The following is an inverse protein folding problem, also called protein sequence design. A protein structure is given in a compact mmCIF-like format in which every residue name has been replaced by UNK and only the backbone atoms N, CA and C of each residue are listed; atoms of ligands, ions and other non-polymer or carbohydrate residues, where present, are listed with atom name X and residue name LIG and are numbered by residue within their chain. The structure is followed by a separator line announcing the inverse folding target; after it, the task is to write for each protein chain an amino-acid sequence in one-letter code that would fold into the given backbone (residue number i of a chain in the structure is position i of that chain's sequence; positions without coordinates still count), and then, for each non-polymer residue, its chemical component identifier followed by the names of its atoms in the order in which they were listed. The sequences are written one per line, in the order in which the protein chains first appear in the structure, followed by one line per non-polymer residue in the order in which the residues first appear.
data_IF_379036375749
#
_entry.id   IF_379036375749
#
_cell.length_a   1.000
_cell.length_b   1.000
_cell.length_c   1.000
_cell.angle_alpha   90.00
_cell.angle_beta   90.00
_cell.angle_gamma   90.00
#
_symmetry.space_group_name_H-M   'P 1'
#
loop_
_entity.id
_entity.type
_entity.pdbx_description
1 polymer ?
#
# COMPACT_ATOMS: atom_id res chain seq x y z
N UNK A 1 -7.46 29.46 7.44
CA UNK A 1 -6.85 28.84 8.51
C UNK A 1 -7.29 29.40 9.79
N UNK A 2 -7.66 30.88 10.26
CA UNK A 2 -7.89 30.48 11.60
C UNK A 2 -9.05 29.43 12.55
N UNK A 3 -10.35 29.54 11.64
CA UNK A 3 -11.29 28.37 12.06
C UNK A 3 -10.74 26.97 11.87
N UNK A 4 -9.98 26.75 11.13
CA UNK A 4 -8.77 25.55 10.70
C UNK A 4 -7.99 24.95 12.19
N UNK A 5 -7.58 26.48 12.37
CA UNK A 5 -6.52 26.24 13.52
C UNK A 5 -7.78 25.82 14.70
N UNK A 6 -8.39 26.59 15.24
CA UNK A 6 -9.52 26.62 16.07
C UNK A 6 -10.08 25.29 16.63
N UNK A 7 -10.38 24.60 14.93
CA UNK A 7 -10.96 22.99 15.10
C UNK A 7 -9.71 22.48 15.49
N UNK A 8 -8.60 22.30 15.55
CA UNK A 8 -7.50 21.36 15.47
C UNK A 8 -7.22 21.55 16.90
N UNK A 9 -7.33 22.74 17.59
CA UNK A 9 -6.76 23.40 18.72
C UNK A 9 -8.08 22.85 19.86
N UNK A 10 -9.26 22.21 19.68
CA UNK A 10 -10.02 21.98 20.30
C UNK A 10 -10.03 20.90 21.41
N UNK A 11 -9.18 19.73 21.01
CA UNK A 11 -8.81 18.86 21.09
C UNK A 11 -7.56 17.63 21.63
N UNK A 12 -7.66 18.21 23.01
CA UNK A 12 -6.10 17.48 23.53
C UNK A 12 -5.48 16.46 22.80
N UNK A 13 -6.24 15.21 22.83
CA UNK A 13 -6.21 14.09 22.57
C UNK A 13 -5.44 14.42 21.12
N UNK A 14 -5.95 14.91 19.98
CA UNK A 14 -5.61 15.08 18.49
C UNK A 14 -4.49 15.74 18.52
N UNK A 15 -3.68 17.02 19.26
CA UNK A 15 -2.51 17.38 19.16
C UNK A 15 -1.59 16.33 19.85
N UNK A 16 -1.83 15.60 21.14
CA UNK A 16 -1.08 14.63 21.31
C UNK A 16 -0.76 13.87 20.29
N UNK A 17 -1.73 13.09 19.62
CA UNK A 17 -1.50 12.31 18.48
C UNK A 17 -0.49 13.06 17.59
N UNK A 18 -0.56 14.35 17.22
CA UNK A 18 0.08 14.70 15.94
C UNK A 18 1.24 15.29 16.13
N UNK A 19 1.49 15.73 17.61
CA UNK A 19 3.14 15.61 18.42
C UNK A 19 3.58 14.58 18.22
N UNK A 20 3.28 13.08 18.87
CA UNK A 20 3.49 11.95 18.80
C UNK A 20 4.22 11.45 17.05
N UNK A 21 3.24 11.75 15.76
CA UNK A 21 3.51 11.19 14.83
C UNK A 21 4.93 12.27 14.35
N UNK A 22 4.38 13.64 14.98
CA UNK A 22 5.88 14.89 14.32
C UNK A 22 7.13 14.30 14.89
N UNK A 23 7.15 13.48 16.26
CA UNK A 23 8.37 13.10 16.99
C UNK A 23 8.83 12.05 16.14
N UNK A 24 7.89 10.82 15.83
CA UNK A 24 8.79 9.75 14.68
C UNK A 24 9.17 10.27 13.86
N UNK A 25 8.72 11.01 13.21
CA UNK A 25 9.25 11.77 11.77
C UNK A 25 10.73 12.01 11.68
N UNK A 26 10.63 13.23 12.77
CA UNK A 26 11.88 13.47 13.60
C UNK A 26 13.03 12.82 13.50
N UNK A 27 12.52 11.70 14.02
CA UNK A 27 13.83 10.83 14.77
C UNK A 27 14.04 9.81 13.75
N UNK A 28 12.87 9.75 12.64
CA UNK A 28 13.43 9.06 10.82
C UNK A 28 14.01 10.09 10.25
N UNK A 29 13.97 11.23 10.43
CA UNK A 29 15.02 12.73 9.66
C UNK A 29 16.13 12.74 10.61
N UNK A 30 16.34 12.63 12.00
CA UNK A 30 17.58 12.15 11.88
C UNK A 30 18.65 10.96 11.46
N UNK A 31 17.50 9.64 11.88
CA UNK A 31 18.01 8.33 11.20
C UNK A 31 18.74 8.70 9.66
N UNK A 32 17.96 9.24 9.02
CA UNK A 32 18.25 9.67 7.61
C UNK A 32 19.23 10.25 7.67
N UNK A 33 19.49 11.62 8.50
CA UNK A 33 20.73 12.36 8.55
C UNK A 33 21.92 11.32 8.88
N UNK A 34 21.90 10.46 9.85
CA UNK A 34 23.27 9.80 9.95
C UNK A 34 23.53 8.76 9.03
N UNK A 35 22.41 8.18 8.91
CA UNK A 35 22.76 7.38 6.68
C UNK A 35 23.52 8.45 6.20
N UNK A 36 23.21 9.34 5.96
CA UNK A 36 23.25 10.43 4.38
C UNK A 36 25.01 11.40 5.16
N UNK A 37 25.22 11.16 6.21
CA UNK A 37 26.41 12.05 6.58
C UNK A 37 28.04 10.29 6.65
N UNK A 38 27.53 9.88 5.72
CA UNK A 38 28.46 8.60 5.48
C UNK A 38 28.88 7.14 6.46
N UNK A 39 27.53 7.06 7.32
CA UNK A 39 27.64 5.75 8.35
C UNK A 39 27.00 4.97 7.81
N UNK A 40 27.64 4.03 6.48
CA UNK A 40 26.87 3.17 6.20
C UNK A 40 26.53 2.03 6.97
N UNK A 41 27.63 1.51 8.30
CA UNK A 41 27.51 0.61 9.03
C UNK A 41 26.02 0.66 9.68
N UNK A 42 25.54 1.78 10.05
CA UNK A 42 24.13 2.43 10.63
C UNK A 42 23.18 0.95 9.85
N UNK A 43 23.29 0.44 8.93
CA UNK A 43 22.06 0.04 7.99
C UNK A 43 22.81 -1.77 8.29
N UNK A 44 21.13 -2.60 8.23
CA UNK A 44 21.56 -4.01 8.24
C UNK A 44 21.94 -4.64 6.86
N UNK A 45 21.69 -3.89 5.98
CA UNK A 45 22.68 -4.30 4.89
C UNK A 45 23.92 -4.74 4.18
N UNK A 46 23.87 -6.15 3.64
CA UNK A 46 25.50 -6.59 3.48
C UNK A 46 25.20 -6.63 1.93
N UNK A 47 26.84 -7.01 1.58
CA UNK A 47 27.29 -7.23 0.36
C UNK A 47 26.46 -8.72 -0.07
N UNK A 48 25.69 -9.75 0.71
CA UNK A 48 24.92 -10.68 0.29
C UNK A 48 23.61 -10.41 0.05
N UNK A 49 22.86 -9.68 1.11
CA UNK A 49 21.45 -9.04 1.40
C UNK A 49 21.86 -7.60 1.06
N UNK A 50 22.02 -6.99 -0.43
CA UNK A 50 22.00 -5.35 -0.08
C UNK A 50 20.47 -4.84 -0.33
N UNK A 51 18.98 -5.84 -0.79
CA UNK A 51 17.91 -4.77 -0.60
C UNK A 51 17.66 -5.07 1.14
N UNK A 52 17.23 -4.82 1.91
CA UNK A 52 16.53 -4.69 3.23
C UNK A 52 15.40 -4.35 3.56
N UNK A 53 14.88 -3.98 4.65
CA UNK A 53 13.70 -3.47 5.27
C UNK A 53 12.82 -2.53 4.67
N UNK A 54 13.93 -1.44 4.10
CA UNK A 54 13.36 -0.30 3.28
C UNK A 54 12.80 -0.56 2.55
N UNK A 55 13.95 -0.98 1.52
CA UNK A 55 13.02 -1.73 0.04
C UNK A 55 11.64 -2.55 0.30
N UNK A 56 11.96 -3.37 1.25
CA UNK A 56 10.39 -4.28 1.71
C UNK A 56 9.02 -3.42 2.15
N UNK A 57 9.74 -2.24 2.62
CA UNK A 57 8.97 -1.08 3.36
C UNK A 57 8.10 -0.25 1.93
N UNK A 58 9.13 0.43 1.41
CA UNK A 58 8.51 1.08 -0.34
C UNK A 58 8.05 0.02 -0.98
N UNK A 59 8.33 -1.23 -1.66
CA UNK A 59 7.63 -1.82 -2.06
C UNK A 59 6.04 -2.19 -1.75
N UNK A 60 6.01 -1.81 -0.05
CA UNK A 60 4.57 -2.25 0.38
C UNK A 60 4.00 -1.22 0.45
N UNK A 61 4.02 -0.07 0.30
CA UNK A 61 3.52 0.89 0.14
C UNK A 61 3.33 1.66 -0.95
N UNK A 62 3.92 1.52 -2.17
CA UNK A 62 3.78 1.81 -3.48
C UNK A 62 2.78 0.72 -4.06
N UNK A 63 2.98 -0.60 -3.42
CA UNK A 63 1.90 -1.62 -3.60
C UNK A 63 0.10 -1.22 -3.02
N UNK A 64 0.41 -0.53 -2.00
CA UNK A 64 -0.59 -0.47 -1.54
C UNK A 64 -1.39 0.48 -2.18
N UNK A 65 -0.62 1.52 -2.63
CA UNK A 65 -0.93 2.82 -3.04
C UNK A 65 -1.46 2.66 -4.99
N UNK A 66 -0.74 1.65 -5.35
CA UNK A 66 -1.34 1.27 -6.80
C UNK A 66 -3.09 0.19 -6.28
N UNK A 67 -2.87 -0.35 -5.67
CA UNK A 67 -4.52 -1.35 -5.10
C UNK A 67 -5.23 -0.46 -4.29
N UNK A 68 -5.49 0.84 -4.02
CA UNK A 68 -5.85 1.62 -3.59
C UNK A 68 -6.85 2.48 -4.82
N UNK A 69 -5.80 2.98 -5.91
CA UNK A 69 -6.60 3.75 -7.32
C UNK A 69 -7.15 2.63 -7.83
N UNK A 70 -7.04 1.36 -8.06
CA UNK A 70 -7.49 0.09 -8.80
C UNK A 70 -8.91 0.17 -7.76
N UNK A 71 -8.94 0.07 -6.93
CA UNK A 71 -10.37 -0.24 -6.16
C UNK A 71 -10.90 0.89 -6.01
N UNK A 72 -10.63 2.37 -5.99
CA UNK A 72 -11.19 3.36 -6.29
C UNK A 72 -11.61 3.84 -7.61
N UNK A 73 -11.08 3.20 -8.49
CA UNK A 73 -11.59 3.70 -10.00
C UNK A 73 -12.36 2.47 -10.80
N UNK A 74 -13.41 1.68 -9.52
CA UNK A 74 -14.35 0.98 -9.53
C UNK A 74 -15.43 1.84 -9.83
N UNK A 75 -15.29 2.61 -8.96
CA UNK A 75 -16.71 4.06 -9.08
C UNK A 75 -16.75 4.78 -10.22
N UNK A 76 -15.40 6.09 -10.17
CA UNK A 76 -15.88 6.97 -11.11
C UNK A 76 -15.59 6.77 -12.42
N UNK A 77 -14.89 5.62 -12.55
CA UNK A 77 -14.12 5.23 -14.13
C UNK A 77 -14.92 4.36 -14.53
N UNK A 78 -14.94 3.24 -13.73
CA UNK A 78 -15.69 2.06 -14.43
C UNK A 78 -17.26 2.36 -14.14
N UNK A 79 -17.54 3.44 -13.50
CA UNK A 79 -19.30 3.27 -13.07
C UNK A 79 -19.81 2.41 -11.83
N UNK A 80 -19.17 1.74 -11.12
CA UNK A 80 -19.84 1.14 -10.29
C UNK A 80 -20.29 1.90 -9.30
N UNK A 81 -21.24 2.48 -9.28
CA UNK A 81 -21.20 4.20 -8.55
C UNK A 81 -21.95 3.43 -6.25
N UNK A 82 -21.66 2.12 -6.52
CA UNK A 82 -21.09 2.25 -5.12
C UNK A 82 -19.83 2.05 -3.96
N UNK A 83 -18.76 2.19 -5.65
CA UNK A 83 -17.49 2.88 -4.45
C UNK A 83 -17.21 4.68 -5.02
N UNK A 84 -18.32 5.14 -5.59
CA UNK A 84 -17.70 6.76 -5.67
C UNK A 84 -17.76 7.29 -3.94
N UNK A 85 -18.94 6.59 -3.09
CA UNK A 85 -18.70 7.30 -1.58
C UNK A 85 -17.40 7.17 -0.96
N UNK A 86 -16.30 5.98 -1.29
CA UNK A 86 -15.11 5.97 -0.89
C UNK A 86 -14.05 6.54 -1.55
N UNK A 87 -14.13 7.08 -3.10
CA UNK A 87 -13.57 7.38 -4.22
C UNK A 87 -12.03 8.41 -3.73
N UNK A 88 -13.00 9.75 -3.21
CA UNK A 88 -11.96 10.65 -2.50
C UNK A 88 -10.98 10.53 -1.67
N UNK A 89 -11.55 9.68 -0.34
CA UNK A 89 -10.19 9.00 0.34
C UNK A 89 -9.62 8.27 0.08
N UNK A 90 -10.09 7.19 -0.78
CA UNK A 90 -8.92 5.91 -1.40
C UNK A 90 -7.97 6.56 -2.52
N UNK A 91 -8.89 7.63 -3.62
CA UNK A 91 -7.46 8.33 -4.27
C UNK A 91 -6.80 9.02 -2.92
N UNK A 92 -6.90 9.92 -2.22
CA UNK A 92 -5.98 10.76 -1.18
C UNK A 92 -5.48 9.46 -0.47
N UNK A 93 -5.64 8.83 -0.23
CA UNK A 93 -4.90 7.36 -0.13
C UNK A 93 -3.96 6.53 -0.57
N UNK A 94 -4.23 6.80 -1.78
CA UNK A 94 -3.17 6.54 -2.84
C UNK A 94 -1.82 7.42 -2.70
N UNK A 95 -2.41 8.66 -2.79
CA UNK A 95 -1.40 9.33 -2.85
C UNK A 95 -0.30 9.27 -1.61
N UNK A 96 -0.91 9.57 -0.37
CA UNK A 96 -0.09 9.87 0.85
C UNK A 96 0.78 8.36 1.37
N UNK A 97 0.22 7.12 0.39
CA UNK A 97 0.69 6.06 0.76
C UNK A 97 1.93 6.12 -0.31
N UNK A 98 2.25 6.36 -1.37
CA UNK A 98 2.91 6.41 -2.64
C UNK A 98 4.35 7.39 -1.98
N UNK A 99 3.72 8.66 -1.18
CA UNK A 99 4.81 9.54 -0.93
C UNK A 99 5.40 9.02 0.22
N UNK A 100 4.85 8.42 1.08
CA UNK A 100 5.26 7.40 2.20
C UNK A 100 6.81 5.95 1.59
N UNK A 101 6.26 5.26 0.99
CA UNK A 101 7.02 4.41 -0.02
C UNK A 101 8.40 5.24 -0.88
N UNK A 102 7.97 6.65 -1.02
CA UNK A 102 9.45 7.52 -1.75
C UNK A 102 9.91 7.75 -0.48
N UNK A 103 9.35 7.90 0.83
CA UNK A 103 10.72 8.46 2.05
C UNK A 103 11.06 7.39 2.08
N UNK A 104 10.75 5.92 1.98
CA UNK A 104 11.75 4.62 2.67
C UNK A 104 12.83 4.15 1.26
N UNK A 105 12.64 4.63 0.04
CA UNK A 105 13.51 4.31 -0.78
C UNK A 105 14.48 5.67 -0.81
N UNK A 106 13.73 6.55 -0.35
CA UNK A 106 14.70 7.71 -0.19
C UNK A 106 15.61 7.66 0.80
N UNK A 107 15.81 7.09 1.43
CA UNK A 107 16.65 6.54 2.87
C UNK A 107 17.43 5.93 2.55
N UNK A 108 16.60 4.62 1.64
CA UNK A 108 17.75 3.31 0.95
C UNK A 108 18.94 3.91 0.33
N UNK A 109 18.46 5.06 -0.64
CA UNK A 109 19.02 5.38 -1.56
C UNK A 109 20.66 6.37 -1.25
N UNK A 110 21.72 6.07 -1.56
CA UNK A 110 22.72 6.99 -0.71
C UNK A 110 22.43 8.14 -1.39
N UNK A 111 22.76 8.66 -2.14
CA UNK A 111 22.30 9.82 -3.16
C UNK A 111 21.36 10.33 -3.91
N UNK A 112 19.45 10.27 -2.61
CA UNK A 112 18.56 11.01 -3.51
C UNK A 112 18.64 12.03 -4.28
N UNK A 113 19.43 13.10 -4.15
CA UNK A 113 19.21 14.23 -4.73
C UNK A 113 19.74 14.22 -6.05
N UNK A 114 20.87 12.74 -6.50
CA UNK A 114 20.98 12.52 -7.72
C UNK A 114 20.06 12.00 -8.93
N UNK A 115 19.28 11.11 -8.18
CA UNK A 115 17.97 10.63 -9.00
C UNK A 115 17.83 11.73 -9.70
N UNK A 116 16.93 12.76 -9.57
CA UNK A 116 16.62 13.80 -10.27
C UNK A 116 17.62 14.24 -11.40
N UNK A 117 18.81 14.38 -11.59
CA UNK A 117 20.21 14.47 -12.48
C UNK A 117 20.07 13.35 -13.34
N UNK A 118 20.05 12.12 -12.74
CA UNK A 118 20.18 10.88 -13.91
C UNK A 118 19.18 10.41 -14.45
N UNK A 119 17.39 10.92 -13.50
CA UNK A 119 16.15 11.00 -14.70
C UNK A 119 16.21 11.87 -15.98
N UNK A 120 17.24 13.32 -15.85
CA UNK A 120 16.93 14.25 -16.96
C UNK A 120 17.72 14.45 -17.67
N UNK A 121 19.19 14.07 -17.23
CA UNK A 121 20.38 14.58 -17.65
C UNK A 121 21.06 13.34 -18.66
N UNK A 122 20.96 12.52 -17.73
CA UNK A 122 21.51 11.20 -18.43
C UNK A 122 20.35 9.92 -18.17
N UNK A 123 19.55 10.53 -18.72
CA UNK A 123 18.48 8.91 -18.97
C UNK A 123 18.59 7.87 -19.59
N UNK A 124 18.65 6.73 -18.78
CA UNK A 124 19.04 4.93 -19.67
C UNK A 124 17.55 4.35 -19.69
N UNK A 125 17.00 4.94 -21.26
CA UNK A 125 15.98 4.12 -21.61
C UNK A 125 15.95 2.36 -21.58
N UNK A 126 16.84 1.87 -21.46
CA UNK A 126 17.45 0.36 -21.70
C UNK A 126 16.89 0.36 -20.19
N UNK A 127 17.33 0.57 -18.66
CA UNK A 127 17.20 -0.14 -17.38
C UNK A 127 15.50 0.66 -17.38
N UNK A 128 14.89 -0.37 -16.44
CA UNK A 128 13.59 -0.56 -16.42
C UNK A 128 13.50 -0.15 -15.08
N UNK A 129 14.47 0.62 -14.14
CA UNK A 129 14.63 0.98 -13.03
C UNK A 129 13.75 2.72 -13.77
N UNK A 130 14.41 2.88 -15.00
CA UNK A 130 14.38 4.25 -15.81
C UNK A 130 12.29 4.47 -15.74
N UNK A 131 12.30 3.99 -16.52
CA UNK A 131 10.35 3.18 -16.86
C UNK A 131 10.00 3.17 -15.30
N UNK A 132 10.14 2.58 -14.49
CA UNK A 132 9.11 2.71 -13.05
C UNK A 132 9.57 4.06 -12.80
N UNK A 133 10.83 4.88 -12.26
CA UNK A 133 10.19 6.50 -12.02
C UNK A 133 9.65 7.15 -13.03
N UNK A 134 9.51 6.66 -14.08
CA UNK A 134 8.71 7.75 -15.13
C UNK A 134 7.16 7.67 -14.93
N UNK A 135 7.03 6.10 -14.65
CA UNK A 135 5.56 6.07 -15.08
C UNK A 135 5.09 6.09 -13.55
N UNK A 136 5.50 5.83 -12.02
CA UNK A 136 5.70 6.52 -11.11
C UNK A 136 5.43 8.32 -10.62
N UNK A 137 5.98 9.00 -11.39
CA UNK A 137 6.06 10.23 -11.59
C UNK A 137 4.96 10.73 -12.42
N UNK A 138 4.15 9.90 -13.54
CA UNK A 138 3.03 10.15 -14.07
C UNK A 138 2.02 9.87 -13.28
N UNK A 139 2.15 8.81 -12.49
CA UNK A 139 0.90 8.15 -11.59
C UNK A 139 0.78 9.17 -10.45
N UNK A 140 1.61 10.11 -9.90
CA UNK A 140 1.34 10.95 -9.28
C UNK A 140 0.63 12.07 -9.33
N UNK A 141 1.45 12.43 -11.01
CA UNK A 141 0.61 13.40 -11.43
C UNK A 141 -1.05 13.34 -11.57
N UNK A 142 -1.48 11.94 -12.21
CA UNK A 142 -2.44 12.10 -12.83
C UNK A 142 -3.47 11.95 -11.40
N UNK A 143 -2.40 11.12 -10.47
CA UNK A 143 -3.69 11.28 -9.18
C UNK A 143 -4.48 12.38 -8.34
N UNK A 144 -3.10 13.31 -8.23
CA UNK A 144 -3.33 14.89 -7.70
C UNK A 144 -4.55 15.75 -9.01
N UNK A 145 -4.29 15.13 -10.28
CA UNK A 145 -5.34 15.69 -11.10
C UNK A 145 -6.61 15.34 -10.78
N UNK A 146 -6.84 13.93 -10.67
CA UNK A 146 -8.01 13.08 -10.41
C UNK A 146 -8.73 14.02 -8.84
N UNK A 147 -7.58 14.08 -7.63
CA UNK A 147 -8.25 14.40 -6.59
C UNK A 147 -8.59 15.83 -6.79
N UNK A 148 -8.19 16.51 -7.26
CA UNK A 148 -8.28 18.30 -7.72
C UNK A 148 -10.22 18.03 -8.49
N UNK A 149 -10.05 16.67 -9.67
CA UNK A 149 -11.17 16.54 -10.03
C UNK A 149 -12.45 16.44 -9.39
N UNK A 150 -12.27 16.00 -8.17
CA UNK A 150 -13.16 15.14 -7.58
C UNK A 150 -13.69 16.44 -6.57
N UNK A 151 -12.58 17.15 -5.95
CA UNK A 151 -13.14 18.56 -4.93
C UNK A 151 -14.23 19.23 -5.87
N UNK A 152 -13.23 19.68 -6.74
CA UNK A 152 -14.03 20.48 -7.94
C UNK A 152 -15.25 20.03 -8.67
N UNK A 153 -16.04 19.15 -8.21
CA UNK A 153 -16.72 18.37 -8.80
C UNK A 153 -16.96 18.05 -10.32
N UNK A 154 -15.39 18.33 -11.19
CA UNK A 154 -15.71 18.25 -12.54
C UNK A 154 -15.10 16.33 -12.92
N UNK A 155 -16.49 15.81 -13.11
CA UNK A 155 -16.58 14.40 -13.66
C UNK A 155 -16.16 13.94 -14.49
N UNK A 156 -16.03 15.05 -15.78
CA UNK A 156 -15.37 14.65 -16.69
C UNK A 156 -13.47 14.86 -16.39
N UNK A 157 -12.65 15.72 -15.55
CA UNK A 157 -11.57 15.75 -15.12
C UNK A 157 -11.29 14.59 -14.43
N UNK A 158 -12.25 14.34 -13.76
CA UNK A 158 -11.78 13.10 -12.22
C UNK A 158 -11.93 12.20 -13.55
N UNK A 159 -12.57 11.59 -14.31
CA UNK A 159 -12.94 10.34 -14.41
C UNK A 159 -11.98 9.83 -15.91
N UNK A 160 -11.06 10.93 -16.55
CA UNK A 160 -10.43 11.57 -17.63
C UNK A 160 -8.57 10.69 -16.74
N UNK A 161 -8.44 11.63 -15.61
CA UNK A 161 -7.20 11.73 -15.06
C UNK A 161 -7.45 10.42 -14.16
N UNK A 162 -8.39 9.90 -13.54
CA UNK A 162 -8.58 8.29 -12.90
C UNK A 162 -8.43 7.56 -13.95
N UNK A 163 -8.56 7.56 -15.58
CA UNK A 163 -8.18 6.22 -16.47
C UNK A 163 -6.65 6.43 -16.56
N UNK A 164 -6.17 7.79 -16.84
CA UNK A 164 -4.89 7.58 -16.76
C UNK A 164 -3.58 7.44 -15.86
N UNK A 165 -4.75 7.35 -14.65
CA UNK A 165 -3.56 7.44 -13.35
C UNK A 165 -3.87 6.11 -13.20
N UNK A 166 -5.11 4.72 -13.76
CA UNK A 166 -5.51 3.57 -13.13
C UNK A 166 -4.14 2.55 -14.83
N UNK A 167 -4.20 3.41 -15.76
CA UNK A 167 -3.26 2.59 -16.94
C UNK A 167 -1.53 3.16 -16.17
N UNK A 168 -1.28 4.14 -16.04
CA UNK A 168 0.07 4.43 -15.27
C UNK A 168 0.19 3.44 -14.50
N UNK A 169 -0.38 3.68 -13.57
CA UNK A 169 -0.29 2.57 -12.06
C UNK A 169 -0.15 1.45 -12.98
N UNK A 170 -0.46 0.27 -13.28
CA UNK A 170 -0.40 -0.59 -14.01
C UNK A 170 0.76 -1.13 -14.78
N UNK A 171 1.63 -0.06 -15.42
CA UNK A 171 2.75 0.07 -15.86
C UNK A 171 4.06 0.10 -14.92
N UNK A 172 3.54 1.23 -14.19
CA UNK A 172 4.49 1.27 -13.07
C UNK A 172 4.76 0.13 -11.99
N UNK A 173 3.73 -0.60 -11.93
CA UNK A 173 3.92 -1.82 -11.32
C UNK A 173 3.86 -2.62 -11.71
N UNK A 174 4.26 -3.09 -12.79
CA UNK A 174 4.27 -4.26 -14.08
C UNK A 174 6.28 -3.96 -14.53
N UNK A 175 6.65 -2.78 -14.04
CA UNK A 175 7.98 -1.97 -14.26
C UNK A 175 8.71 -2.33 -13.12
N UNK A 176 8.15 -2.30 -11.36
CA UNK A 176 8.53 -2.91 -10.55
C UNK A 176 8.67 -4.26 -10.12
N UNK A 177 7.66 -5.17 -10.88
CA UNK A 177 7.69 -6.43 -10.92
C UNK A 177 8.61 -7.08 -11.61
N UNK A 178 8.74 -6.06 -12.99
CA UNK A 178 9.97 -6.66 -13.75
C UNK A 178 11.54 -6.51 -14.00
N UNK A 179 11.79 -5.13 -12.33
CA UNK A 179 13.19 -4.80 -11.84
C UNK A 179 13.40 -6.33 -11.42
N UNK A 180 12.47 -6.98 -10.64
CA UNK A 180 12.90 -8.39 -9.51
C UNK A 180 13.12 -9.17 -10.55
N UNK A 181 11.84 -9.67 -11.57
CA UNK A 181 11.64 -10.59 -12.16
C UNK A 181 12.73 -10.90 -13.74
N UNK A 182 14.06 -9.55 -13.78
CA UNK A 182 14.56 -9.82 -15.04
C UNK A 182 16.12 -10.19 -13.99
N UNK A 183 16.38 -9.96 -12.80
CA UNK A 183 17.30 -10.44 -12.11
C UNK A 183 17.98 -12.06 -12.09
N UNK A 184 18.33 -12.36 -13.19
CA UNK A 184 18.49 -13.63 -13.63
C UNK A 184 19.38 -14.49 -12.38
N UNK A 185 20.54 -13.58 -11.93
CA UNK A 185 21.40 -13.97 -10.73
C UNK A 185 20.54 -14.58 -9.68
N UNK A 186 19.35 -13.78 -9.09
CA UNK A 186 18.41 -14.90 -7.90
C UNK A 186 17.01 -15.00 -8.29
N UNK A 187 17.69 -16.34 -8.41
CA UNK A 187 15.98 -17.94 -8.94
C UNK A 187 14.72 -17.48 -8.49
N UNK A 188 14.84 -17.38 -7.46
CA UNK A 188 13.25 -16.77 -6.81
C UNK A 188 12.56 -15.56 -7.28
N UNK A 189 13.73 -14.53 -8.08
CA UNK A 189 12.76 -13.53 -8.47
C UNK A 189 12.81 -13.86 -10.27
N UNK A 190 13.66 -14.47 -10.37
CA UNK A 190 13.65 -15.01 -12.33
C UNK A 190 12.30 -15.26 -12.68
N UNK A 191 11.79 -14.22 -13.77
CA UNK A 191 10.72 -15.00 -14.55
C UNK A 191 9.46 -14.43 -14.58
N UNK A 192 8.23 -14.28 -15.13
CA UNK A 192 7.43 -13.27 -15.49
C UNK A 192 6.42 -13.27 -14.77
N UNK A 193 6.29 -14.22 -13.60
CA UNK A 193 5.39 -14.50 -12.53
C UNK A 193 5.56 -13.11 -11.54
N UNK A 194 6.65 -12.07 -11.13
CA UNK A 194 6.21 -10.92 -10.35
C UNK A 194 5.75 -9.54 -10.66
N UNK A 195 5.73 -9.55 -12.11
CA UNK A 195 4.81 -8.45 -12.74
C UNK A 195 3.31 -8.57 -12.66
N UNK A 196 3.15 -9.90 -12.54
CA UNK A 196 1.61 -9.91 -12.48
C UNK A 196 1.10 -10.43 -10.81
N UNK A 197 2.13 -10.58 -10.28
CA UNK A 197 1.44 -11.30 -8.59
C UNK A 197 1.87 -9.53 -7.75
N UNK A 198 2.59 -9.07 -8.43
CA UNK A 198 1.94 -7.43 -7.83
C UNK A 198 1.02 -6.48 -7.90
N UNK A 199 0.55 -6.87 -9.19
CA UNK A 199 -1.15 -6.45 -9.84
C UNK A 199 -1.71 -7.19 -8.94
N UNK A 200 -1.64 -7.95 -8.80
CA UNK A 200 -2.72 -9.13 -7.96
C UNK A 200 -2.60 -8.90 -6.33
N UNK A 201 -1.72 -8.38 -5.77
CA UNK A 201 -1.46 -8.47 -4.46
C UNK A 201 -1.54 -6.91 -4.02
N UNK A 202 -1.30 -6.26 -5.22
CA UNK A 202 -2.17 -4.85 -4.57
C UNK A 202 -3.48 -4.46 -4.69
N UNK A 203 -4.50 -5.19 -5.25
CA UNK A 203 -5.56 -5.14 -5.15
C UNK A 203 -6.30 -5.71 -3.51
N UNK A 204 -5.45 -6.81 -3.20
CA UNK A 204 -5.44 -7.46 -1.60
C UNK A 204 -5.08 -6.33 -0.88
N UNK A 205 -3.80 -5.91 -0.99
CA UNK A 205 -3.13 -4.74 -0.11
C UNK A 205 -4.37 -2.70 0.34
N UNK A 206 -4.24 -2.89 -1.09
CA UNK A 206 -5.33 -1.49 -1.82
C UNK A 206 -7.12 -1.70 -0.83
N UNK A 207 -7.34 -3.05 -1.08
CA UNK A 207 -8.97 -3.49 -0.44
C UNK A 207 -8.45 -3.79 0.78
N UNK A 208 -7.96 -3.81 1.53
CA UNK A 208 -7.38 -4.43 2.74
C UNK A 208 -7.18 -2.86 3.68
N UNK A 209 -6.79 -2.14 3.09
CA UNK A 209 -5.78 -0.65 3.61
C UNK A 209 -7.16 0.81 3.77
N UNK A 210 -8.14 0.38 2.75
CA UNK A 210 -9.15 1.27 2.49
C UNK A 210 -9.95 0.64 3.65
N UNK A 211 -10.49 -0.65 4.06
CA UNK A 211 -11.31 -0.72 4.99
C UNK A 211 -10.56 -0.42 6.24
N UNK A 212 -9.44 -1.06 6.49
CA UNK A 212 -8.75 -0.05 7.77
C UNK A 212 -8.86 1.32 8.03
N UNK A 213 -8.90 1.82 7.29
CA UNK A 213 -8.74 3.56 7.25
C UNK A 213 -9.94 3.95 7.30
N UNK A 214 -11.14 3.95 6.71
CA UNK A 214 -12.57 3.73 6.65
C UNK A 214 -12.82 3.76 8.02
N UNK A 215 -12.95 2.69 8.47
CA UNK A 215 -13.51 1.75 9.43
C UNK A 215 -12.58 2.71 10.82
N UNK A 216 -11.18 3.02 10.81
CA UNK A 216 -10.61 3.73 11.96
C UNK A 216 -11.13 4.92 12.14
N UNK A 217 -11.26 5.86 10.80
CA UNK A 217 -11.54 7.38 10.50
C UNK A 217 -12.80 7.39 11.82
N UNK A 218 -14.07 6.81 11.37
CA UNK A 218 -15.45 6.61 12.02
C UNK A 218 -14.82 6.41 13.65
N UNK A 219 -14.21 5.41 14.15
CA UNK A 219 -14.36 4.78 15.24
C UNK A 219 -13.47 6.03 16.00
N UNK A 220 -12.34 6.87 15.60
CA UNK A 220 -11.52 7.61 16.18
C UNK A 220 -11.96 9.33 16.22
N UNK A 221 -13.27 9.14 15.42
CA UNK A 221 -14.17 10.53 15.52
C UNK A 221 -15.02 9.97 15.75
N UNK A 222 -15.91 9.07 16.48
CA UNK A 222 -16.62 8.20 17.39
C UNK A 222 -18.05 9.19 17.20
N UNK A 223 -18.11 8.45 15.45
CA UNK A 223 -19.56 8.70 14.72
C UNK A 223 -20.04 7.61 14.33
N UNK A 224 -21.20 7.19 13.86
CA UNK A 224 -21.99 6.47 13.67
C UNK A 224 -21.48 5.71 11.54
N UNK A 225 -21.19 4.55 11.37
CA UNK A 225 -21.19 4.66 10.27
C UNK A 225 -22.12 4.68 9.50
N UNK A 226 -22.50 5.18 8.15
CA UNK A 226 -23.99 5.21 7.13
C UNK A 226 -24.10 4.00 7.06
N UNK A 227 -25.21 3.35 6.44
CA UNK A 227 -25.83 2.30 6.33
C UNK A 227 -24.93 2.00 4.80
N UNK A 228 -25.06 2.79 3.91
CA UNK A 228 -24.52 2.66 2.63
C UNK A 228 -23.13 2.31 2.50
N UNK A 229 -22.14 3.04 3.62
CA UNK A 229 -21.01 2.93 3.68
C UNK A 229 -20.45 1.44 4.30
N UNK A 230 -21.13 1.38 5.82
CA UNK A 230 -21.50 0.16 5.85
C UNK A 230 -21.09 -1.42 5.16
N UNK A 231 -22.37 -1.42 4.21
CA UNK A 231 -22.73 -2.32 3.80
C UNK A 231 -21.66 -2.60 2.43
N UNK A 232 -21.10 -1.45 1.82
CA UNK A 232 -20.09 -1.60 0.92
C UNK A 232 -18.57 -1.92 1.66
N UNK A 233 -18.22 -1.68 2.93
CA UNK A 233 -17.21 -2.06 2.99
C UNK A 233 -16.95 -4.00 4.05
N UNK A 234 -18.45 -3.96 4.08
CA UNK A 234 -18.96 -5.85 4.22
C UNK A 234 -18.67 -6.52 3.20
N UNK A 235 -19.19 -5.57 1.75
CA UNK A 235 -19.10 -6.48 0.24
C UNK A 235 -17.67 -5.93 0.10
N UNK A 236 -16.60 -5.47 -0.01
CA UNK A 236 -15.63 -5.28 0.20
C UNK A 236 -14.96 -6.71 0.46
N UNK A 237 -14.85 -6.61 2.01
CA UNK A 237 -14.27 -7.67 3.00
C UNK A 237 -14.55 -8.91 2.50
N UNK A 238 -16.00 -9.63 2.40
CA UNK A 238 -16.42 -10.68 2.58
C UNK A 238 -16.15 -10.89 0.70
N UNK A 239 -16.20 -10.25 -0.17
CA UNK A 239 -16.33 -10.45 -1.87
C UNK A 239 -15.10 -10.41 -2.63
N UNK A 240 -15.02 -8.84 -2.53
CA UNK A 240 -13.63 -8.58 -3.39
C UNK A 240 -12.05 -8.92 -2.77
N UNK A 241 -12.18 -8.95 -1.17
CA UNK A 241 -11.14 -8.80 -0.26
C UNK A 241 -10.47 -10.90 -0.60
N UNK A 242 -11.69 -11.10 -0.32
CA UNK A 242 -11.72 -13.08 -0.29
C UNK A 242 -11.45 -13.64 -1.56
N UNK A 243 -11.76 -12.88 -2.57
CA UNK A 243 -11.81 -13.10 -4.06
C UNK A 243 -10.45 -13.16 -4.49
N UNK A 244 -10.05 -11.74 -4.04
CA UNK A 244 -8.55 -11.10 -4.30
C UNK A 244 -6.92 -12.06 -3.58
N UNK A 245 -7.67 -12.40 -2.97
CA UNK A 245 -6.72 -13.57 -1.76
C UNK A 245 -7.19 -15.14 -1.97
N UNK A 246 -7.90 -15.78 -2.93
CA UNK A 246 -8.17 -16.56 -3.46
C UNK A 246 -7.21 -16.83 -4.70
N UNK A 247 -7.19 -15.93 -5.37
CA UNK A 247 -6.54 -15.67 -6.06
C UNK A 247 -4.91 -15.49 -6.10
N UNK A 248 -4.59 -14.76 -5.27
CA UNK A 248 -3.32 -14.96 -4.68
C UNK A 248 -2.81 -16.28 -3.93
N UNK A 249 -3.80 -17.17 -3.74
CA UNK A 249 -3.36 -18.30 -3.28
C UNK A 249 -3.30 -19.62 -4.56
N UNK A 250 -3.73 -18.96 -5.73
CA UNK A 250 -3.72 -19.70 -6.86
C UNK A 250 -2.68 -19.38 -7.13
N UNK A 251 -1.91 -18.24 -7.11
CA UNK A 251 -0.69 -17.87 -7.84
C UNK A 251 0.61 -18.46 -6.85
N UNK A 252 0.76 -18.56 -5.67
CA UNK A 252 1.41 -18.87 -4.77
C UNK A 252 1.33 -20.28 -4.70
N UNK A 253 0.26 -20.86 -4.89
CA UNK A 253 0.51 -22.87 -5.38
C UNK A 253 1.38 -22.82 -6.39
N UNK A 254 0.87 -22.20 -7.77
CA UNK A 254 1.86 -21.81 -8.45
C UNK A 254 3.18 -21.98 -8.59
N UNK A 255 3.51 -20.79 -8.14
CA UNK A 255 4.83 -20.43 -8.12
C UNK A 255 5.90 -21.56 -7.08
N UNK A 256 4.92 -22.35 -6.12
CA UNK A 256 5.88 -23.57 -5.15
C UNK A 256 5.50 -24.38 -6.55
N UNK A 257 4.53 -24.95 -6.99
CA UNK A 257 4.66 -26.56 -7.75
C UNK A 257 5.79 -25.78 -8.37
N UNK A 258 5.81 -25.02 -9.08
CA UNK A 258 6.48 -24.62 -10.62
C UNK A 258 8.29 -24.53 -9.79
N UNK A 259 8.75 -23.95 -8.64
CA UNK A 259 9.93 -24.22 -8.23
C UNK A 259 10.61 -25.31 -7.71
N UNK A 260 9.27 -26.04 -7.18
CA UNK A 260 9.99 -27.62 -6.82
C UNK A 260 9.65 -28.66 -7.78
N UNK A 261 8.98 -28.50 -8.89
CA UNK A 261 8.64 -29.56 -9.88
C UNK A 261 10.03 -29.99 -10.83
N UNK A 262 10.50 -31.05 -11.23
CA UNK A 262 11.96 -30.63 -11.62
C UNK A 262 12.91 -30.95 -11.37
N UNK A 263 13.06 -30.21 -10.18
CA UNK A 263 14.33 -29.79 -9.43
C UNK A 263 15.42 -28.47 -9.74
N UNK A 264 15.14 -27.68 -10.45
CA UNK A 264 15.82 -26.72 -10.98
C UNK A 264 16.28 -26.26 -10.46
N UNK A 265 18.16 -26.71 -9.53
CA UNK A 265 19.06 -26.82 -8.21
C UNK A 265 18.97 -25.38 -7.69
N UNK A 266 18.78 -24.07 -8.83
CA UNK A 266 19.11 -22.68 -8.07
C UNK A 266 17.26 -22.06 -7.57
N UNK A 267 16.57 -22.75 -8.14
CA UNK A 267 14.93 -22.51 -7.81
C UNK A 267 14.07 -23.33 -7.05
N UNK A 268 14.86 -24.50 -7.09
CA UNK A 268 14.55 -25.33 -5.78
C UNK A 268 15.44 -24.87 -4.40
N UNK A 269 16.43 -24.67 -4.15
CA UNK A 269 17.16 -24.18 -3.15
C UNK A 269 16.45 -22.96 -2.67
N UNK A 270 16.48 -21.53 -3.39
CA UNK A 270 15.48 -20.90 -3.21
C UNK A 270 14.57 -20.81 -2.42
N UNK A 271 13.57 -21.72 -3.14
CA UNK A 271 12.32 -22.04 -2.73
C UNK A 271 12.47 -22.57 -0.85
N UNK A 272 13.27 -23.79 -1.12
CA UNK A 272 13.37 -24.21 0.24
C UNK A 272 13.83 -23.08 1.39
N UNK A 273 14.62 -22.30 1.11
CA UNK A 273 15.12 -21.52 2.14
C UNK A 273 14.29 -20.50 2.32
N UNK A 274 12.79 -20.52 1.81
CA UNK A 274 11.73 -20.28 2.39
C UNK A 274 10.77 -21.18 3.01
N UNK A 275 10.64 -22.29 2.67
CA UNK A 275 9.77 -23.01 3.18
C UNK A 275 10.47 -24.05 4.32
N UNK A 276 11.13 -24.10 4.49
CA UNK A 276 12.19 -25.03 5.29
C UNK A 276 13.28 -24.45 6.07
N UNK A 277 13.99 -23.42 5.03
CA UNK A 277 15.56 -22.63 5.81
C UNK A 277 14.98 -21.14 6.52
N UNK A 278 15.51 -20.44 6.75
CA UNK A 278 15.62 -19.19 7.98
C UNK A 278 14.34 -18.49 7.73
N UNK A 279 13.82 -18.89 6.54
CA UNK A 279 12.63 -17.49 6.61
C UNK A 279 11.24 -18.67 6.57
N UNK A 280 11.51 -19.52 7.27
CA UNK A 280 10.28 -20.64 7.38
C UNK A 280 9.11 -20.40 8.65
N UNK A 281 9.58 -19.89 9.22
CA UNK A 281 8.44 -18.82 10.39
C UNK A 281 7.75 -18.04 10.03
N UNK A 282 8.40 -16.94 9.30
CA UNK A 282 7.77 -15.35 8.38
C UNK A 282 7.25 -16.48 7.45
N UNK A 283 7.14 -17.20 7.23
CA UNK A 283 6.52 -17.50 5.39
C UNK A 283 5.25 -18.07 6.15
N UNK A 284 5.75 -19.26 7.10
CA UNK A 284 4.37 -20.29 7.03
C UNK A 284 3.30 -19.59 8.53
N UNK A 285 3.92 -18.89 9.65
CA UNK A 285 3.24 -18.11 10.53
C UNK A 285 2.83 -16.95 9.66
N UNK A 286 3.58 -16.15 9.78
CA UNK A 286 3.19 -14.77 9.11
C UNK A 286 2.71 -14.69 7.92
N UNK A 287 3.27 -14.78 6.71
CA UNK A 287 2.45 -14.46 5.83
C UNK A 287 1.91 -15.40 5.00
N UNK A 288 1.77 -16.96 5.32
CA UNK A 288 0.34 -17.72 4.86
C UNK A 288 -0.60 -18.20 5.76
N UNK A 289 -0.46 -18.36 7.33
CA UNK A 289 -1.40 -19.01 7.99
C UNK A 289 -1.96 -17.31 8.63
N UNK A 290 -1.36 -16.65 9.50
CA UNK A 290 -2.11 -14.99 9.32
C UNK A 290 -2.63 -14.28 8.84
N UNK A 291 -1.90 -14.16 7.54
CA UNK A 291 -1.95 -13.15 6.90
C UNK A 291 -2.54 -13.84 5.62
N UNK A 292 -2.71 -15.17 4.93
CA UNK A 292 -3.66 -15.15 3.88
C UNK A 292 -4.94 -16.41 4.59
N UNK A 293 -4.49 -17.21 4.87
CA UNK A 293 -5.75 -18.38 5.00
C UNK A 293 -6.03 -18.00 6.32
N UNK A 294 -5.71 -17.49 7.44
CA UNK A 294 -6.84 -17.32 8.49
C UNK A 294 -7.78 -16.33 7.83
N UNK A 295 -7.48 -15.46 7.47
CA UNK A 295 -8.48 -13.77 7.67
C UNK A 295 -9.22 -14.59 5.75
N UNK A 296 -8.69 -15.38 5.25
CA UNK A 296 -9.39 -15.74 3.99
C UNK A 296 -10.61 -16.59 4.43
N UNK A 297 -10.44 -17.91 5.45
CA UNK A 297 -11.44 -19.06 5.74
C UNK A 297 -12.13 -18.19 6.91
N UNK A 298 -11.90 -17.00 7.74
CA UNK A 298 -12.61 -15.86 8.49
C UNK A 298 -13.64 -15.21 7.79
N UNK A 299 -13.23 -14.22 6.69
CA UNK A 299 -14.01 -13.39 6.15
C UNK A 299 -15.05 -13.90 5.38
N UNK A 300 -14.31 -15.92 4.44
CA UNK A 300 -15.24 -16.22 3.96
C UNK A 300 -16.68 -16.91 4.50
N UNK A 301 -16.19 -17.64 5.78
CA UNK A 301 -17.24 -18.85 6.57
C UNK A 301 -17.92 -18.40 7.48
N UNK A 302 -17.08 -17.54 8.64
CA UNK A 302 -17.15 -17.43 9.75
C UNK A 302 -18.12 -16.40 9.83
N UNK A 303 -19.45 -16.20 10.81
CA UNK A 303 -20.45 -15.24 10.73
C UNK A 303 -20.00 -14.02 11.07
N UNK A 304 -18.90 -13.86 12.24
CA UNK A 304 -18.54 -12.06 12.34
C UNK A 304 -18.06 -11.44 11.62
N UNK A 305 -17.84 -12.07 10.21
CA UNK A 305 -17.55 -11.22 8.60
C UNK A 305 -18.27 -10.73 7.86
N UNK A 306 -20.37 -11.08 8.95
CA UNK A 306 -20.72 -9.84 8.29
C UNK A 306 -20.63 -8.97 8.96
N UNK A 307 -19.96 -8.15 10.04
CA UNK A 307 -20.32 -7.25 10.80
C UNK A 307 -18.87 -6.58 10.31
N UNK A 308 -18.81 -4.84 10.09
CA UNK A 308 -17.77 -4.24 10.11
C UNK A 308 -16.40 -4.40 10.88
N UNK A 309 -16.83 -4.77 12.24
CA UNK A 309 -15.35 -5.18 13.44
C UNK A 309 -14.95 -6.79 12.94
N UNK A 310 -15.55 -7.23 12.26
CA UNK A 310 -14.79 -8.57 11.90
C UNK A 310 -13.99 -8.29 10.16
N UNK A 311 -14.82 -7.77 9.47
CA UNK A 311 -14.21 -7.08 8.26
C UNK A 311 -12.77 -6.02 8.31
N UNK A 312 -13.09 -5.63 10.10
CA UNK A 312 -11.76 -4.65 9.88
C UNK A 312 -10.55 -5.93 10.68
N UNK A 313 -11.13 -6.48 11.44
CA UNK A 313 -9.57 -7.54 11.77
C UNK A 313 -9.34 -8.07 10.92
N UNK A 314 -10.09 -8.64 9.90
CA UNK A 314 -9.57 -9.54 8.87
C UNK A 314 -9.01 -8.85 7.98
N UNK A 315 -9.19 -7.97 7.62
CA UNK A 315 -8.19 -6.79 6.73
C UNK A 315 -6.97 -5.87 7.67
N UNK A 316 -7.26 -6.41 9.02
CA UNK A 316 -5.73 -6.05 9.48
C UNK A 316 -4.65 -7.13 9.36
N UNK A 317 -5.26 -8.54 9.73
CA UNK A 317 -4.75 -9.65 9.44
C UNK A 317 -3.83 -9.70 8.21
N UNK A 318 -4.86 -9.11 7.01
CA UNK A 318 -4.24 -9.39 5.60
C UNK A 318 -3.26 -8.16 5.51
N UNK A 319 -3.37 -7.29 6.06
CA UNK A 319 -2.40 -6.00 5.68
C UNK A 319 -1.14 -6.25 6.54
N UNK A 320 -1.17 -7.17 7.80
CA UNK A 320 -0.39 -7.09 8.54
C UNK A 320 0.83 -7.95 7.66
N UNK A 321 0.34 -9.40 7.13
CA UNK A 321 0.26 -10.72 6.53
C UNK A 321 1.17 -10.03 5.66
N UNK A 322 0.95 -9.35 4.64
CA UNK A 322 1.21 -8.56 3.05
C UNK A 322 2.69 -7.93 3.31
N UNK A 323 2.65 -7.13 4.84
CA UNK A 323 3.92 -6.55 4.68
C UNK A 323 5.15 -7.73 5.05
N UNK A 324 4.65 -8.69 6.06
CA UNK A 324 5.90 -9.81 5.56
C UNK A 324 6.07 -10.48 4.77
N UNK A 325 5.00 -10.94 4.16
CA UNK A 325 5.21 -11.30 2.31
C UNK A 325 6.22 -10.25 1.44
N UNK A 326 6.03 -9.01 2.12
CA UNK A 326 7.00 -8.12 0.71
C UNK A 326 8.35 -8.03 1.59
N UNK A 327 8.57 -8.12 2.51
CA UNK A 327 10.32 -8.78 3.32
C UNK A 327 10.68 -9.97 2.95
N UNK A 328 9.40 -11.11 3.19
CA UNK A 328 9.96 -12.48 2.42
C UNK A 328 10.40 -12.23 0.87
N UNK A 329 9.60 -11.56 0.15
CA UNK A 329 9.60 -11.65 -0.99
C UNK A 329 11.06 -11.12 -1.36
N UNK A 330 11.52 -9.77 -0.93
CA UNK A 330 12.70 -8.67 -0.47
C UNK A 330 14.00 -9.18 -0.26
N UNK A 331 13.83 -9.53 1.13
CA UNK A 331 14.81 -10.21 1.70
C UNK A 331 15.31 -11.52 1.61
N UNK A 332 13.91 -12.53 1.45
CA UNK A 332 14.22 -13.69 1.35
C UNK A 332 14.28 -14.18 -0.10
N UNK A 333 14.40 -13.68 -0.93
CA UNK A 333 14.82 -13.85 -2.35
C UNK A 333 16.40 -13.58 -2.74
N UNK A 334 17.40 -13.37 -1.45
CA UNK A 334 18.64 -12.74 -2.05
C UNK A 334 19.36 -13.69 -0.86
N UNK A 335 18.79 -14.92 0.05
CA UNK A 335 19.09 -15.16 1.13
C UNK A 335 19.62 -16.55 0.34
N UNK A 336 19.05 -17.14 -0.58
CA UNK A 336 19.72 -18.51 -0.82
C UNK A 336 21.01 -17.87 -1.86
N UNK A 337 22.27 -18.83 -1.33
CA UNK A 337 23.50 -18.73 -2.25
C UNK A 337 23.21 -18.37 -3.42
N UNK A 338 23.92 -18.15 -4.34
CA UNK A 338 24.42 -18.08 -5.79
C UNK A 338 25.26 -19.25 -6.35
N UNK A 339 26.03 -19.81 -5.26
CA UNK A 339 27.14 -20.61 -5.46
C UNK A 339 27.64 -21.56 -5.04
N UNK A 340 26.06 -21.69 -4.50
CA UNK A 340 26.14 -22.86 -3.12
C UNK A 340 26.55 -21.90 -1.78
N UNK A 341 27.06 -23.02 -0.24
CA UNK A 341 27.18 -22.47 0.83
C UNK A 341 26.14 -22.41 1.62
N UNK A 342 26.34 -21.33 2.99
CA UNK A 342 25.24 -20.88 3.86
C UNK A 342 24.37 -20.16 3.49
N UNK A 343 23.05 -20.19 3.78
CA UNK A 343 22.00 -18.75 3.66
C UNK A 343 22.59 -17.81 4.22
N UNK A 344 23.03 -16.39 3.60
CA UNK A 344 23.22 -15.55 3.98
C UNK A 344 22.08 -14.78 5.11
N UNK A 345 22.84 -13.83 6.06
CA UNK A 345 21.87 -13.53 6.86
C UNK A 345 21.18 -12.40 7.12
N UNK A 346 20.31 -11.98 7.25
CA UNK A 346 19.87 -10.04 7.15
C UNK A 346 19.42 -10.21 8.53
N UNK A 347 19.59 -8.64 9.58
CA UNK A 347 18.59 -8.63 10.51
C UNK A 347 18.15 -7.45 10.44
N UNK A 348 16.98 -6.43 10.13
CA UNK A 348 17.23 -5.03 9.99
C UNK A 348 17.71 -4.05 11.53
N UNK A 349 18.09 -3.52 11.04
CA UNK A 349 18.84 -2.16 12.15
C UNK A 349 17.64 -1.15 13.06
N UNK A 350 17.95 -0.75 14.04
CA UNK A 350 17.37 -0.22 14.45
C UNK A 350 17.10 1.13 13.76
N UNK A 351 17.83 1.34 13.33
CA UNK A 351 18.35 2.77 12.22
C UNK A 351 16.74 2.89 11.36
N UNK A 352 17.07 1.33 10.64
CA UNK A 352 15.99 1.27 9.44
C UNK A 352 14.46 0.74 10.10
N UNK A 353 14.34 0.24 11.22
CA UNK A 353 12.99 0.37 12.23
C UNK A 353 12.77 1.59 12.19
N UNK A 354 13.38 2.57 12.39
CA UNK A 354 12.67 3.75 13.07
C UNK A 354 12.53 4.58 11.48
N UNK A 355 13.40 4.38 10.03
CA UNK A 355 12.99 4.71 9.30
C UNK A 355 11.59 4.34 8.62
N UNK A 356 11.30 2.91 9.26
CA UNK A 356 10.40 1.89 8.81
C UNK A 356 8.55 2.81 9.26
N UNK A 357 8.87 3.23 11.03
CA UNK A 357 8.18 3.70 11.94
C UNK A 357 7.69 5.46 11.20
N UNK A 358 8.71 5.87 10.83
CA UNK A 358 8.22 7.32 10.21
C UNK A 358 7.76 7.55 8.68
N UNK A 359 8.03 6.72 7.85
CA UNK A 359 7.14 6.18 6.32
C UNK A 359 5.53 5.90 7.38
N UNK A 360 5.21 4.84 8.07
CA UNK A 360 3.83 4.84 8.89
C UNK A 360 3.71 6.49 9.22
N UNK A 361 4.37 6.84 9.99
CA UNK A 361 4.14 7.84 11.15
C UNK A 361 3.44 9.29 10.02
N UNK A 362 4.50 9.24 8.61
CA UNK A 362 4.27 10.35 7.25
C UNK A 362 2.89 10.19 6.85
N UNK A 363 2.40 8.60 6.63
CA UNK A 363 0.91 8.08 5.90
C UNK A 363 -0.06 8.69 6.90
N UNK A 364 -0.13 8.21 8.38
CA UNK A 364 -1.08 8.64 9.72
C UNK A 364 -1.10 10.34 9.27
N UNK A 365 0.35 10.95 9.95
CA UNK A 365 0.09 12.19 9.87
C UNK A 365 -0.70 13.18 9.01
N UNK A 366 -0.20 12.67 7.28
CA UNK A 366 -0.85 13.60 6.23
C UNK A 366 -2.43 13.18 6.09
N UNK A 367 -2.70 11.68 6.73
CA UNK A 367 -3.98 11.56 6.42
C UNK A 367 -4.69 12.04 7.82
N UNK A 368 -4.31 11.89 8.85
CA UNK A 368 -4.81 12.71 9.94
C UNK A 368 -5.14 13.83 9.76
N UNK A 369 -4.60 14.92 9.19
CA UNK A 369 -4.46 16.29 8.91
C UNK A 369 -5.49 16.06 7.22
N UNK A 370 -5.71 15.47 6.38
CA UNK A 370 -6.46 15.44 5.13
C UNK A 370 -7.74 15.25 5.93
N UNK A 371 -8.32 14.36 6.96
CA UNK A 371 -9.84 14.07 7.59
C UNK A 371 -9.72 15.31 8.49
N UNK A 372 -9.02 16.24 8.48
CA UNK A 372 -9.77 17.13 9.30
C UNK A 372 -9.92 18.83 8.43
N UNK A 373 -8.73 18.09 7.13
CA UNK A 373 -8.88 19.44 6.50
C UNK A 373 -9.87 19.71 5.07
N UNK A 374 -9.61 18.07 4.46
CA UNK A 374 -10.61 18.45 3.20
C UNK A 374 -11.71 17.33 3.56
N UNK A 375 -12.68 17.27 2.60
CA UNK A 375 -14.16 16.87 2.31
C UNK A 375 -13.95 15.87 1.58
N UNK A 376 -13.43 14.45 2.49
CA UNK A 376 -13.18 13.12 2.31
C UNK A 376 -14.14 12.23 1.81
N UNK A 377 -15.50 12.58 2.72
CA UNK A 377 -16.43 12.07 2.51
C UNK A 377 -17.33 12.89 1.17
N UNK A 378 -17.98 12.17 1.05
CA UNK A 378 -19.57 12.42 -0.24
C UNK A 378 -20.63 12.65 0.56
N UNK A 379 -20.70 14.09 1.10
CA UNK A 379 -21.98 14.12 2.04
C UNK A 379 -23.14 13.94 1.15
N UNK A 380 -24.03 13.14 2.38
CA UNK A 380 -25.11 13.26 2.01
C UNK A 380 -26.30 14.18 1.16
N UNK A 381 -25.46 15.06 0.35
CA UNK A 381 -26.25 15.85 -0.55
C UNK A 381 -27.79 15.89 -0.76
N UNK A 382 -28.08 14.29 -1.05
CA UNK A 382 -29.51 13.98 -1.53
C UNK A 382 -30.67 14.02 0.03
N UNK A 383 -29.73 13.82 1.08
CA UNK A 383 -30.79 13.92 2.30
C UNK A 383 -31.50 15.71 2.28
N UNK A 384 -30.61 16.91 2.00
CA UNK A 384 -30.89 18.22 2.07
C UNK A 384 -32.04 18.64 0.98
N UNK A 385 -31.75 17.83 -0.13
CA UNK A 385 -32.70 18.31 -1.26
C UNK A 385 -34.26 17.19 -1.18
N UNK A 386 -34.45 16.75 -0.69
CA UNK A 386 -35.51 15.93 -0.32
C UNK A 386 -35.87 16.85 0.47
N UNK A 387 -35.72 17.59 1.43
CA UNK A 387 -36.80 18.16 2.59
C UNK A 387 -36.65 19.68 1.85
N UNK A 388 -36.30 20.21 0.96
CA UNK A 388 -36.36 21.52 0.40
C UNK A 388 -37.51 21.17 -0.03
N UNK A 389 -37.57 20.39 -1.22
CA UNK A 389 -39.03 19.70 -1.96
C UNK A 389 -40.43 19.74 -1.28
N UNK A 390 -40.23 19.08 -0.08
CA UNK A 390 -40.92 18.28 0.93
C UNK A 390 -41.79 19.86 1.76
N UNK A 391 -40.98 20.74 2.07
CA UNK A 391 -41.21 22.01 3.14
C UNK A 391 -41.87 22.79 2.01
N UNK A 392 -41.57 22.83 0.76
CA UNK A 392 -42.10 23.73 -0.13
C UNK A 392 -43.38 23.66 -0.71
N UNK A 393 -43.92 22.05 -1.34
CA UNK A 393 -44.91 21.40 -0.98
C UNK A 393 -46.03 21.63 0.09
N UNK A 394 -45.94 21.39 1.01
CA UNK A 394 -46.78 21.62 2.25
C UNK A 394 -47.10 23.30 2.46
N UNK A 395 -46.16 24.25 1.62
CA UNK A 395 -46.96 25.77 2.01
C UNK A 395 -47.99 26.26 0.75
N UNK A 396 -48.37 25.25 0.10
CA UNK A 396 -49.05 25.11 -1.15
C UNK A 396 -50.47 25.04 -0.77
N UNK A 397 -51.08 24.28 0.02
CA UNK A 397 -52.21 23.88 0.32
C UNK A 397 -53.28 24.53 1.46
#
# INVERSE_FOLDING_TARGET
VKAILEKVRSEPYYLLWLAFLGVVLALGGYASGVRYLGHEEVMGATNLVPLGILISTYVFFVVTSTGLCFVTSFGHVFGFHRFEIIAKRGVFLSIITLLAGFLAIGVETERPWRLGSLFLTSPNFTAPIWWMAFFYTLYLIFLVIELCGLFLRRTVLARSAGLLGFLTAIAAHSTLGAIFGLIKAKAFWEGPYLPIYFILSALVSGTAFLIIMTVATYWVERRSIPSQTRDLLIHMGKRLLVLFLGIVIFFWTWKVITSLYGHPPEKYEAMMSLLAGPQSVNFWLFEVAIGILIPFFFLLLHPAAKSVRGVFIGSLLVFAGLFVSRFDLVVGGQIAPVWGGPYASYSPSCTEWVVVAASVALCLLIYSLGERLLPLEEGDSRSSAGQTVEADTGRAS
#
